data_IF_392010180797
#
_entry.id   IF_392010180797
#
_cell.length_a   1.000
_cell.length_b   1.000
_cell.length_c   1.000
_cell.angle_alpha   90.00
_cell.angle_beta   90.00
_cell.angle_gamma   90.00
#
_symmetry.space_group_name_H-M   'P 1'
#
loop_
_entity.id
_entity.type
_entity.pdbx_description
1 polymer ?
#
# COMPACT_ATOMS: atom_id res chain seq x y z
N UNK A 1 7.71 -12.30 -10.14
CA UNK A 1 6.28 -11.74 -10.58
C UNK A 1 6.08 -10.60 -10.80
N UNK A 2 6.16 -10.48 -11.98
CA UNK A 2 6.31 -8.87 -12.86
C UNK A 2 4.74 -8.02 -12.95
N UNK A 3 5.02 -6.61 -12.99
CA UNK A 3 3.32 -6.42 -13.05
C UNK A 3 2.37 -6.72 -14.48
N UNK A 4 3.23 -6.60 -15.25
CA UNK A 4 2.69 -6.86 -16.75
C UNK A 4 2.62 -8.48 -16.32
N UNK A 5 2.47 -9.26 -15.75
CA UNK A 5 2.52 -10.95 -15.65
C UNK A 5 1.26 -10.27 -14.63
N UNK A 6 1.24 -10.35 -13.05
CA UNK A 6 -0.29 -9.47 -12.61
C UNK A 6 -1.18 -9.24 -13.37
N UNK A 7 -0.93 -8.09 -14.49
CA UNK A 7 -2.64 -7.63 -15.00
C UNK A 7 -2.74 -8.87 -16.07
N UNK A 8 -1.55 -9.99 -16.76
CA UNK A 8 -2.00 -11.01 -17.61
C UNK A 8 -3.08 -11.98 -17.65
N UNK A 9 -2.89 -12.10 -15.84
CA UNK A 9 -3.19 -13.34 -15.18
C UNK A 9 -4.67 -12.63 -14.69
N UNK A 10 -4.95 -11.66 -14.00
CA UNK A 10 -6.14 -11.07 -13.48
C UNK A 10 -7.06 -10.47 -14.98
N UNK A 11 -6.83 -10.12 -16.31
CA UNK A 11 -7.26 -10.12 -16.91
C UNK A 11 -7.96 -11.43 -17.77
N UNK A 12 -6.76 -13.06 -17.70
CA UNK A 12 -7.42 -14.49 -17.94
C UNK A 12 -8.37 -14.29 -17.06
N UNK A 13 -8.47 -14.25 -15.76
CA UNK A 13 -9.30 -14.22 -14.67
C UNK A 13 -10.86 -13.62 -15.25
N UNK A 14 -10.68 -12.61 -15.56
CA UNK A 14 -11.93 -11.73 -15.53
C UNK A 14 -13.07 -12.28 -16.39
N UNK A 15 -12.21 -12.78 -17.75
CA UNK A 15 -12.59 -13.54 -18.75
C UNK A 15 -13.39 -15.41 -18.22
N UNK A 16 -12.56 -15.59 -17.24
CA UNK A 16 -12.93 -16.74 -16.61
C UNK A 16 -12.08 -18.03 -17.25
N UNK A 17 -11.08 -17.49 -18.01
CA UNK A 17 -9.87 -18.51 -18.27
C UNK A 17 -9.05 -19.00 -17.25
N UNK A 18 -9.12 -19.62 -16.71
CA UNK A 18 -8.67 -20.50 -15.45
C UNK A 18 -7.00 -20.99 -15.67
N UNK A 19 -7.28 -21.27 -16.94
CA UNK A 19 -6.07 -22.49 -17.35
C UNK A 19 -5.12 -21.66 -17.96
N UNK A 20 -5.39 -20.35 -18.33
CA UNK A 20 -4.34 -19.28 -18.60
C UNK A 20 -3.91 -18.81 -17.85
N UNK A 21 -4.77 -18.49 -16.97
CA UNK A 21 -4.47 -17.82 -15.75
C UNK A 21 -3.39 -18.54 -14.70
N UNK A 22 -3.35 -19.95 -14.64
CA UNK A 22 -2.80 -20.70 -13.82
C UNK A 22 -1.34 -20.96 -14.35
N UNK A 23 -1.49 -21.25 -16.02
CA UNK A 23 -0.39 -21.05 -16.78
C UNK A 23 0.76 -19.96 -16.61
N UNK A 24 0.81 -19.33 -16.40
CA UNK A 24 0.85 -17.47 -16.16
C UNK A 24 1.47 -17.93 -15.06
N UNK A 25 1.00 -18.29 -14.07
CA UNK A 25 1.46 -18.20 -12.52
C UNK A 25 2.34 -19.77 -12.81
N UNK A 26 1.89 -20.66 -13.08
CA UNK A 26 3.07 -21.67 -13.00
C UNK A 26 4.47 -21.50 -14.21
N UNK A 27 4.57 -20.44 -15.29
CA UNK A 27 5.66 -20.11 -15.49
C UNK A 27 6.35 -19.02 -14.66
N UNK A 28 5.86 -18.38 -13.67
CA UNK A 28 6.32 -17.23 -13.11
C UNK A 28 7.39 -17.87 -12.39
N UNK A 29 8.59 -17.30 -12.15
CA UNK A 29 9.60 -17.66 -11.36
C UNK A 29 9.57 -16.73 -10.07
N UNK A 30 9.59 -17.67 -8.67
CA UNK A 30 9.75 -16.84 -7.75
C UNK A 30 10.81 -15.79 -7.52
N UNK A 31 10.56 -14.47 -7.03
CA UNK A 31 11.42 -13.50 -6.88
C UNK A 31 11.64 -13.32 -5.17
N UNK A 32 11.26 -11.72 -5.37
CA UNK A 32 11.60 -10.97 -3.93
C UNK A 32 10.13 -11.54 -2.97
N UNK A 33 10.11 -11.36 -1.63
CA UNK A 33 9.31 -12.40 -1.05
C UNK A 33 7.92 -11.18 -0.96
N UNK A 34 7.75 -10.75 -1.57
CA UNK A 34 6.42 -9.32 -1.77
C UNK A 34 6.17 -10.35 -2.96
N UNK A 35 6.91 -10.50 -4.35
CA UNK A 35 6.66 -10.83 -5.41
C UNK A 35 5.59 -12.67 -5.50
N UNK A 36 6.64 -13.34 -4.11
CA UNK A 36 5.94 -14.13 -3.82
C UNK A 36 4.54 -14.19 -3.48
N UNK A 37 4.20 -13.18 -2.33
CA UNK A 37 3.46 -13.19 -2.13
C UNK A 37 2.01 -12.37 -2.98
N UNK A 38 2.50 -11.69 -3.71
CA UNK A 38 1.04 -11.26 -4.86
C UNK A 38 1.02 -12.61 -5.61
N UNK A 39 2.17 -13.64 -6.08
CA UNK A 39 1.81 -14.97 -6.95
C UNK A 39 0.96 -15.86 -5.84
N UNK A 40 1.21 -16.19 -4.51
CA UNK A 40 0.26 -16.81 -3.65
C UNK A 40 -1.15 -15.97 -3.70
N UNK A 41 -1.48 -14.85 -3.72
CA UNK A 41 -2.87 -14.89 -3.76
C UNK A 41 -3.29 -14.59 -4.69
N UNK A 42 -2.41 -14.29 -6.34
CA UNK A 42 -3.31 -14.77 -7.20
C UNK A 42 -3.25 -15.91 -7.62
N UNK A 43 -3.04 -17.09 -7.03
CA UNK A 43 -2.85 -18.43 -7.01
C UNK A 43 -4.38 -18.84 -6.13
N UNK A 44 -4.56 -18.32 -5.75
CA UNK A 44 -5.92 -18.30 -4.20
C UNK A 44 -7.16 -18.24 -5.63
N UNK A 45 -6.90 -17.12 -5.94
CA UNK A 45 -7.95 -16.33 -6.92
C UNK A 45 -8.30 -17.03 -8.10
N UNK A 46 -7.26 -17.34 -8.93
CA UNK A 46 -7.05 -18.84 -9.66
C UNK A 46 -8.05 -20.25 -9.42
N UNK A 47 -7.84 -20.49 -8.21
CA UNK A 47 -8.23 -21.87 -7.92
C UNK A 47 -9.72 -21.05 -7.30
N UNK A 48 -9.92 -20.19 -6.70
CA UNK A 48 -11.27 -20.34 -6.36
C UNK A 48 -12.31 -19.95 -7.69
N UNK A 49 -11.91 -18.99 -8.73
CA UNK A 49 -12.44 -18.88 -9.83
C UNK A 49 -12.64 -20.27 -10.52
N UNK A 50 -11.79 -21.71 -10.50
CA UNK A 50 -11.89 -22.90 -10.77
C UNK A 50 -12.76 -23.47 -10.48
N UNK A 51 -13.36 -23.19 -8.63
CA UNK A 51 -14.10 -24.01 -8.04
C UNK A 51 -13.26 -25.02 -7.29
N UNK A 52 -11.72 -24.69 -7.46
CA UNK A 52 -10.44 -26.00 -6.91
C UNK A 52 -10.74 -25.66 -5.54
N UNK A 53 -10.29 -26.56 -4.55
CA UNK A 53 -9.85 -26.76 -2.79
C UNK A 53 -8.34 -25.55 -3.22
N UNK A 54 -7.93 -24.72 -2.51
CA UNK A 54 -6.76 -24.44 -2.56
C UNK A 54 -6.42 -25.01 -1.03
N UNK A 55 -5.24 -25.68 -1.25
CA UNK A 55 -4.57 -26.43 -0.45
C UNK A 55 -3.65 -26.01 1.17
N UNK A 56 -3.29 -24.53 0.40
CA UNK A 56 -2.65 -23.79 2.00
C UNK A 56 -3.44 -23.18 2.80
N UNK A 57 -3.33 -23.43 3.67
CA UNK A 57 -4.15 -22.65 4.91
C UNK A 57 -3.92 -20.96 4.73
N UNK A 58 -4.63 -19.67 4.94
CA UNK A 58 -4.60 -18.46 4.08
C UNK A 58 -3.99 -18.39 5.61
N UNK A 59 -3.76 -18.81 6.66
CA UNK A 59 -3.12 -18.41 7.49
C UNK A 59 -1.82 -18.35 7.26
N UNK A 60 -0.93 -19.55 6.89
CA UNK A 60 0.28 -19.05 6.30
C UNK A 60 0.91 -18.45 5.65
N UNK A 61 -0.17 -17.77 4.47
CA UNK A 61 0.08 -16.66 3.73
C UNK A 61 0.07 -15.29 4.44
N UNK A 62 -1.00 -15.09 6.01
CA UNK A 62 -0.63 -13.96 6.60
C UNK A 62 0.71 -13.93 7.27
N UNK A 63 1.06 -15.19 7.94
CA UNK A 63 1.75 -15.12 8.75
C UNK A 63 3.38 -15.26 7.92
N UNK A 64 3.19 -15.12 6.69
CA UNK A 64 4.54 -15.71 5.62
C UNK A 64 4.39 -13.85 5.15
N UNK A 65 3.78 -13.29 4.65
CA UNK A 65 3.54 -12.52 4.28
C UNK A 65 3.30 -10.88 4.72
N UNK A 66 2.76 -11.20 5.67
CA UNK A 66 2.53 -10.00 7.21
C UNK A 66 3.96 -10.70 8.25
N UNK A 67 4.48 -10.12 8.75
CA UNK A 67 5.99 -10.44 9.08
C UNK A 67 7.37 -10.77 8.59
N UNK A 68 7.28 -11.21 7.00
CA UNK A 68 8.66 -11.55 6.16
C UNK A 68 8.78 -9.38 5.26
N UNK A 69 7.52 -8.84 4.76
CA UNK A 69 7.45 -7.64 4.43
C UNK A 69 8.19 -6.82 5.49
N UNK A 70 9.44 -6.51 5.40
CA UNK A 70 10.10 -5.54 6.36
C UNK A 70 10.88 -4.58 5.22
N UNK A 71 10.60 -3.45 5.49
CA UNK A 71 11.27 -2.29 4.97
C UNK A 71 10.31 -1.04 4.79
N UNK A 72 10.71 -0.05 5.37
CA UNK A 72 9.79 1.08 5.87
C UNK A 72 9.62 1.66 4.09
N UNK A 73 9.90 1.51 3.33
CA UNK A 73 10.10 2.15 1.65
C UNK A 73 8.56 1.37 1.28
N UNK A 74 8.40 0.40 1.61
CA UNK A 74 6.99 0.02 1.22
C UNK A 74 6.04 -0.34 2.07
N UNK A 75 5.68 0.48 3.06
CA UNK A 75 4.81 0.47 4.14
C UNK A 75 3.62 0.31 3.34
N UNK A 76 3.17 1.34 2.32
CA UNK A 76 1.64 1.62 1.92
C UNK A 76 2.18 -0.06 0.91
N UNK A 77 2.24 -0.44 0.15
CA UNK A 77 2.32 -1.44 -0.97
C UNK A 77 2.32 -2.73 0.01
N UNK A 78 2.48 -3.16 1.24
CA UNK A 78 2.65 -4.19 2.29
C UNK A 78 1.26 -3.75 3.01
N UNK A 79 0.48 -2.41 3.17
CA UNK A 79 -0.56 -2.34 3.64
C UNK A 79 -1.72 -3.14 2.74
N UNK A 80 -1.79 -2.45 1.28
CA UNK A 80 -2.96 -2.60 0.80
C UNK A 80 -2.40 -4.18 0.10
N UNK A 81 -1.50 -5.05 -0.23
CA UNK A 81 -1.28 -6.32 -0.31
C UNK A 81 -2.14 -7.54 0.91
N UNK A 82 -1.88 -6.35 2.18
CA UNK A 82 -2.35 -7.04 3.18
C UNK A 82 -3.47 -6.94 3.26
N UNK A 83 -4.55 -6.13 2.77
CA UNK A 83 -5.40 -5.58 2.93
C UNK A 83 -6.63 -6.38 1.37
N UNK A 84 -5.64 -6.78 0.73
CA UNK A 84 -5.88 -7.98 -0.69
C UNK A 84 -5.62 -9.56 -0.16
N UNK A 85 -5.13 -9.77 0.43
CA UNK A 85 -5.17 -10.84 1.38
C UNK A 85 -6.32 -10.91 2.02
N UNK A 86 -6.88 -9.66 2.74
CA UNK A 86 -7.70 -10.04 3.75
C UNK A 86 -9.57 -10.13 2.82
N UNK A 87 -9.28 -9.53 1.41
CA UNK A 87 -10.29 -10.00 0.34
C UNK A 87 -10.27 -10.93 0.06
N UNK A 88 -9.23 -11.96 -0.04
CA UNK A 88 -9.44 -13.39 0.09
C UNK A 88 -9.83 -14.16 1.06
N UNK A 89 -10.34 -13.79 2.38
CA UNK A 89 -10.98 -14.78 3.51
C UNK A 89 -12.16 -15.33 3.16
N UNK A 90 -13.05 -16.23 3.59
CA UNK A 90 -14.32 -16.84 3.32
C UNK A 90 -14.58 -16.51 4.99
N UNK A 91 -16.19 -16.52 4.85
CA UNK A 91 -16.66 -16.93 6.66
C UNK A 91 -16.02 -17.59 7.59
N UNK A 92 -15.47 -19.27 7.43
CA UNK A 92 -14.99 -19.94 8.05
C UNK A 92 -13.48 -19.26 8.90
N UNK A 93 -12.65 -18.64 8.01
CA UNK A 93 -11.54 -18.06 8.13
C UNK A 93 -11.44 -16.90 9.24
N UNK A 94 -12.42 -16.82 9.97
CA UNK A 94 -12.50 -15.19 10.79
C UNK A 94 -11.80 -15.31 11.95
N UNK A 95 -10.80 -16.41 12.44
CA UNK A 95 -9.63 -16.28 13.77
C UNK A 95 -8.89 -15.88 12.42
N UNK A 96 -8.40 -16.43 11.39
CA UNK A 96 -7.17 -16.25 10.61
C UNK A 96 -6.98 -14.38 10.48
N UNK A 97 -8.27 -14.16 9.51
CA UNK A 97 -8.58 -12.49 9.42
C UNK A 97 -8.26 -11.67 10.64
N UNK A 98 -9.38 -12.08 11.75
CA UNK A 98 -8.31 -11.48 12.97
C UNK A 98 -6.80 -11.22 13.07
N UNK A 99 -6.09 -12.46 12.86
CA UNK A 99 -4.35 -12.26 13.07
C UNK A 99 -4.28 -11.12 12.54
N UNK A 100 -4.93 -11.00 11.03
CA UNK A 100 -3.99 -10.14 9.92
C UNK A 100 -4.44 -9.26 9.96
N UNK A 101 -5.64 -8.36 10.81
CA UNK A 101 -6.07 -7.13 10.85
C UNK A 101 -5.37 -6.60 12.34
N UNK A 102 -5.28 -7.59 13.21
CA UNK A 102 -4.33 -7.08 14.30
C UNK A 102 -2.98 -6.59 13.88
N UNK A 103 -2.18 -7.63 13.00
CA UNK A 103 -0.57 -7.41 12.66
C UNK A 103 -0.65 -5.91 11.56
N UNK A 104 -2.00 -5.81 10.86
CA UNK A 104 -1.86 -4.38 10.01
C UNK A 104 -2.44 -3.27 10.97
N UNK A 105 -2.78 -3.55 12.09
CA UNK A 105 -3.20 -2.39 13.04
C UNK A 105 -1.62 -1.83 13.36
N UNK A 106 -1.06 -3.51 14.54
CA UNK A 106 0.55 -2.90 14.84
C UNK A 106 1.17 -2.62 13.89
N UNK A 107 1.41 -2.80 12.68
CA UNK A 107 2.36 -2.55 11.73
C UNK A 107 2.29 -0.55 11.24
N UNK A 108 0.57 -0.40 11.07
CA UNK A 108 0.38 0.83 10.89
C UNK A 108 1.13 2.19 12.22
N UNK A 109 0.80 1.70 13.34
CA UNK A 109 0.88 1.97 14.51
C UNK A 109 2.87 2.06 14.31
N UNK A 110 3.45 1.17 14.26
CA UNK A 110 4.82 0.84 14.91
C UNK A 110 5.43 2.15 13.75
N UNK A 111 5.10 2.08 12.72
CA UNK A 111 5.91 2.59 11.51
C UNK A 111 5.33 4.38 11.57
N UNK A 112 4.02 4.66 12.43
CA UNK A 112 3.41 5.92 12.66
C UNK A 112 3.21 6.52 11.02
N UNK A 113 2.31 5.26 10.52
CA UNK A 113 2.01 5.49 8.88
C UNK A 113 0.67 6.01 9.04
N UNK A 114 0.47 7.10 9.15
CA UNK A 114 -1.33 8.15 8.64
C UNK A 114 -1.98 7.37 7.26
N UNK A 115 -1.45 7.42 6.22
CA UNK A 115 -2.03 6.67 5.08
C UNK A 115 -2.05 4.75 5.43
N UNK A 116 -1.38 4.21 5.46
CA UNK A 116 -1.89 3.10 6.41
C UNK A 116 -3.06 2.81 7.06
N UNK A 117 -2.84 3.47 8.10
CA UNK A 117 -3.80 3.82 9.42
C UNK A 117 -5.47 4.18 8.22
N UNK A 118 -5.35 4.98 7.68
CA UNK A 118 -6.57 5.33 6.41
C UNK A 118 -6.84 4.37 5.79
N UNK A 119 -6.38 3.46 5.49
CA UNK A 119 -6.83 2.41 4.49
C UNK A 119 -7.26 1.69 5.66
N UNK A 120 -6.66 1.30 6.47
CA UNK A 120 -7.12 0.29 7.82
C UNK A 120 -8.22 0.34 7.89
N UNK A 121 -8.67 1.94 8.33
CA UNK A 121 -10.09 2.45 9.03
C UNK A 121 -11.05 2.16 7.69
N UNK A 122 -10.78 1.97 6.54
CA UNK A 122 -11.51 2.47 5.38
C UNK A 122 -11.83 0.75 5.40
N UNK A 123 -11.60 -0.33 5.11
CA UNK A 123 -11.44 -1.13 4.81
C UNK A 123 -12.59 -2.26 5.78
N UNK A 124 -13.27 -2.53 4.97
CA UNK A 124 -14.90 -3.59 5.29
C UNK A 124 -14.32 -4.24 6.57
N UNK A 125 -13.74 -5.30 6.09
CA UNK A 125 -13.10 -6.46 6.82
C UNK A 125 -12.28 -6.19 8.33
N UNK A 126 -11.64 -5.17 8.62
CA UNK A 126 -11.05 -4.37 9.07
C UNK A 126 -11.73 -3.81 9.97
N UNK A 127 -12.96 -2.74 9.72
CA UNK A 127 -13.98 -2.33 10.29
C UNK A 127 -14.69 -3.21 11.34
N UNK A 128 -15.01 -4.21 10.90
CA UNK A 128 -15.78 -5.20 11.24
C UNK A 128 -14.93 -6.34 12.48
N UNK A 129 -13.59 -6.27 12.30
CA UNK A 129 -12.98 -7.23 13.36
C UNK A 129 -12.01 -6.95 14.16
N UNK A 130 -11.76 -5.49 13.77
CA UNK A 130 -10.84 -4.70 14.50
C UNK A 130 -11.17 -4.18 16.25
N UNK A 131 -10.38 -4.42 17.24
CA UNK A 131 -10.81 -3.92 18.33
C UNK A 131 -11.09 -2.54 18.66
N UNK A 132 -12.04 -1.87 19.61
CA UNK A 132 -11.95 -0.45 19.48
C UNK A 132 -11.19 -0.05 19.64
N UNK A 133 -9.45 -0.38 20.73
CA UNK A 133 -8.27 -0.11 20.64
C UNK A 133 -7.62 -0.04 19.60
N UNK A 134 -7.67 -0.65 18.74
CA UNK A 134 -7.13 -0.74 17.58
C UNK A 134 -7.59 0.24 16.43
N UNK A 135 -8.71 -0.09 16.57
CA UNK A 135 -9.55 1.56 15.88
C UNK A 135 -9.17 2.81 16.47
N UNK A 136 -9.46 2.85 17.90
CA UNK A 136 -8.92 4.23 18.44
C UNK A 136 -7.47 4.73 18.01
N UNK A 137 -7.08 3.87 18.08
CA UNK A 137 -5.26 4.27 18.14
C UNK A 137 -4.77 4.41 16.33
N UNK A 138 -5.55 3.94 15.49
CA UNK A 138 -5.36 4.65 14.04
C UNK A 138 -6.41 5.72 13.79
N UNK A 139 -7.37 6.24 14.50
CA UNK A 139 -7.81 7.38 14.49
C UNK A 139 -7.03 8.42 15.26
N UNK A 140 -6.39 7.96 15.90
CA UNK A 140 -5.84 8.94 16.74
C UNK A 140 -4.39 9.53 15.94
N UNK A 141 -3.65 8.20 15.14
CA UNK A 141 -3.05 8.47 14.61
C UNK A 141 -3.36 9.18 13.16
N UNK A 142 -4.52 9.25 12.61
CA UNK A 142 -4.63 9.97 11.19
C UNK A 142 -4.82 11.56 11.65
N UNK A 143 -5.10 11.67 13.04
CA UNK A 143 -5.75 12.94 13.43
C UNK A 143 -4.32 13.33 13.81
N UNK A 144 -3.05 12.95 14.25
CA UNK A 144 -2.01 13.37 14.27
C UNK A 144 -0.80 13.90 13.11
N UNK A 145 -1.63 12.87 12.15
CA UNK A 145 -0.97 13.07 10.77
C UNK A 145 -1.79 14.30 9.87
N UNK A 146 -2.81 14.93 10.60
CA UNK A 146 -3.81 16.46 9.98
C UNK A 146 -4.37 15.49 8.55
N UNK A 147 -4.50 14.01 8.82
CA UNK A 147 -5.22 13.42 7.61
C UNK A 147 -6.17 13.59 7.29
N UNK A 148 -7.28 13.98 6.58
CA UNK A 148 -9.04 14.14 6.46
C UNK A 148 -9.27 15.52 7.02
N UNK A 149 -8.10 16.08 7.94
CA UNK A 149 -8.38 17.94 8.09
C UNK A 149 -9.09 19.04 7.30
N UNK A 150 -9.16 18.37 5.69
CA UNK A 150 -9.51 19.16 4.87
C UNK A 150 -8.68 20.52 4.53
N UNK A 151 -8.25 21.18 5.56
CA UNK A 151 -7.90 22.37 6.02
C UNK A 151 -6.58 22.55 6.53
N UNK A 152 -6.31 23.67 5.90
CA UNK A 152 -4.79 24.15 6.62
C UNK A 152 -4.82 25.22 7.29
N UNK A 153 -4.75 24.82 8.87
CA UNK A 153 -4.86 26.16 9.53
C UNK A 153 -4.50 27.46 9.18
N UNK A 154 -4.89 28.30 9.49
CA UNK A 154 -4.46 29.80 8.54
C UNK A 154 -3.34 30.17 9.33
N UNK A 155 -2.24 30.07 10.54
CA UNK A 155 -1.15 30.25 10.45
C UNK A 155 -0.11 29.31 9.49
N UNK A 156 -0.03 28.81 9.46
CA UNK A 156 0.28 27.54 8.86
C UNK A 156 0.17 27.62 7.00
N UNK A 157 -0.73 28.00 6.65
CA UNK A 157 -0.83 28.61 5.24
C UNK A 157 -0.28 29.49 5.03
N UNK A 158 -0.14 31.16 5.94
CA UNK A 158 0.38 32.26 6.07
C UNK A 158 2.25 31.89 6.17
N UNK A 159 2.55 30.82 6.92
CA UNK A 159 4.17 30.76 7.02
C UNK A 159 4.61 29.40 5.05
N UNK A 160 3.43 28.84 4.76
CA UNK A 160 3.83 28.39 3.67
C UNK A 160 3.43 29.63 2.44
N UNK A 161 2.80 29.98 2.31
CA UNK A 161 2.75 31.25 1.34
C UNK A 161 4.18 32.35 1.64
N UNK A 162 4.76 32.70 2.74
CA UNK A 162 5.65 33.14 2.63
C UNK A 162 6.71 32.75 2.25
N UNK A 163 7.17 31.06 2.80
CA UNK A 163 8.24 30.52 2.43
C UNK A 163 8.46 30.45 0.92
N UNK A 164 6.82 29.98 0.01
CA UNK A 164 6.98 29.71 -1.55
C UNK A 164 7.14 31.67 -2.31
N UNK A 165 6.80 32.27 -1.53
CA UNK A 165 7.17 33.73 -2.13
C UNK A 165 8.68 34.19 -1.90
N UNK A 166 9.45 33.63 -0.97
CA UNK A 166 10.69 33.68 -0.56
C UNK A 166 11.77 32.99 -1.53
N UNK A 167 11.31 31.69 -1.55
CA UNK A 167 11.85 31.03 -2.43
C UNK A 167 11.58 31.41 -3.94
N UNK A 168 10.70 32.00 -4.33
CA UNK A 168 10.56 32.45 -5.64
C UNK A 168 11.50 34.02 -5.93
N UNK A 169 11.04 34.76 -4.88
CA UNK A 169 12.08 35.95 -5.20
C UNK A 169 13.72 35.38 -5.00
N UNK A 170 14.29 34.17 -4.20
CA UNK A 170 15.62 33.79 -4.62
C UNK A 170 16.10 33.40 -5.77
N UNK A 171 14.92 32.56 -6.14
CA UNK A 171 15.35 31.35 -7.56
C UNK A 171 15.53 32.74 -8.29
N UNK A 172 14.18 33.72 -8.89
CA UNK A 172 14.39 34.71 -9.42
C UNK A 172 15.87 35.61 -9.58
N UNK A 173 15.82 35.84 -8.44
CA UNK A 173 17.36 36.87 -8.22
C UNK A 173 18.71 35.85 -8.81
N UNK A 174 18.49 34.83 -8.01
CA UNK A 174 19.50 33.91 -8.81
C UNK A 174 19.89 33.55 -10.07
N UNK A 175 18.45 33.14 -10.71
CA UNK A 175 18.50 33.13 -12.51
C UNK A 175 19.14 34.64 -13.32
N UNK A 176 18.48 35.87 -12.30
CA UNK A 176 19.03 37.18 -12.72
C UNK A 176 20.87 37.19 -13.22
N UNK A 177 21.12 36.87 -11.80
CA UNK A 177 22.77 37.41 -11.68
C UNK A 177 23.22 36.32 -12.34
N UNK A 178 22.91 34.88 -12.92
CA UNK A 178 23.66 34.25 -13.44
C UNK A 178 23.64 34.67 -15.28
N UNK A 179 22.53 35.22 -15.65
CA UNK A 179 22.15 35.73 -16.59
C UNK A 179 23.38 37.19 -17.16
N UNK A 180 23.27 38.01 -15.76
CA UNK A 180 24.75 39.25 -15.93
C UNK A 180 26.25 38.80 -15.68
N UNK A 181 26.27 37.10 -15.28
CA UNK A 181 27.64 37.00 -15.17
C UNK A 181 28.44 35.95 -15.99
N UNK A 182 27.87 35.70 -17.07
CA UNK A 182 27.68 35.59 -18.44
C UNK A 182 28.23 36.94 -19.62
N UNK A 183 29.78 37.05 -19.05
CA UNK A 183 30.00 38.03 -20.27
C UNK A 183 30.32 37.44 -21.63
N UNK A 184 29.41 38.09 -22.61
CA UNK A 184 29.53 37.53 -23.82
C UNK A 184 31.03 37.81 -24.43
N UNK A 185 31.66 36.79 -24.92
CA UNK A 185 32.81 36.76 -25.51
C UNK A 185 33.10 37.79 -26.20
N UNK A 186 33.21 38.96 -26.29
CA UNK A 186 34.23 39.99 -26.95
C UNK A 186 35.39 39.22 -27.54
N UNK A 187 35.73 38.53 -28.30
CA UNK A 187 37.24 38.75 -30.00
C UNK A 187 37.13 37.48 -30.48
#
# INVERSE_FOLDING_TARGET
>A
MLDGRQVAVLAALTVGDTVRANSLLADTKPGEPWEVAVTDCLSIVCHRTAGLPWQHTLQNLVTKHLGALNGDDLTMFNTRLGLATLDLFTLPERSEARLAVEELHRRAIKTSDGYAAREILAHPLCAALATDREAQECRTLLTSCALGAGTIPDELRDQLDHAVRTSDHTIRESVTQRDHSCPIGQE
#
